data_IF_680840565480
#
_entry.id   IF_680840565480
#
_cell.length_a   1.000
_cell.length_b   1.000
_cell.length_c   1.000
_cell.angle_alpha   90.00
_cell.angle_beta   90.00
_cell.angle_gamma   90.00
#
_symmetry.space_group_name_H-M   'P 1'
#
loop_
_entity.id
_entity.type
_entity.pdbx_description
1 polymer ?
#
# COMPACT_ATOMS: atom_id res chain seq x y z
N UNK A 1 -8.94 8.62 -10.08
CA UNK A 1 -8.90 7.19 -9.39
C UNK A 1 -8.84 6.03 -10.16
N UNK A 2 -7.67 5.11 -10.26
CA UNK A 2 -7.80 3.54 -11.29
C UNK A 2 -8.78 2.38 -10.39
N UNK A 3 -9.77 2.28 -10.22
CA UNK A 3 -10.29 1.16 -9.40
C UNK A 3 -9.80 -0.51 -9.43
N UNK A 4 -9.22 -0.25 -11.37
CA UNK A 4 -8.70 -1.82 -11.27
C UNK A 4 -7.53 -1.53 -10.74
N UNK A 5 -6.83 -0.75 -10.57
CA UNK A 5 -5.62 -0.85 -10.31
C UNK A 5 -5.46 -0.74 -8.65
N UNK A 6 -6.08 0.14 -8.15
CA UNK A 6 -6.72 -0.45 -6.46
C UNK A 6 -7.56 -1.58 -6.11
N UNK A 7 -8.35 -2.60 -6.83
CA UNK A 7 -8.35 -3.77 -6.69
C UNK A 7 -7.11 -4.53 -6.51
N UNK A 8 -6.45 -4.87 -7.69
CA UNK A 8 -5.16 -5.32 -7.42
C UNK A 8 -3.84 -5.09 -6.67
N UNK A 9 -3.92 -3.91 -6.36
CA UNK A 9 -3.13 -3.53 -4.98
C UNK A 9 -3.36 -4.04 -3.57
N UNK A 10 -5.20 -3.72 -3.41
CA UNK A 10 -5.81 -4.69 -2.11
C UNK A 10 -5.49 -5.84 -2.13
N UNK A 11 -5.74 -6.63 -3.18
CA UNK A 11 -5.24 -8.40 -3.44
C UNK A 11 -4.10 -8.54 -3.07
N UNK A 12 -3.09 -7.56 -3.61
CA UNK A 12 -1.08 -8.02 -3.51
C UNK A 12 -1.34 -7.76 -1.92
N UNK A 13 -1.67 -6.87 -1.48
CA UNK A 13 -1.31 -6.54 0.11
C UNK A 13 -1.99 -7.50 1.31
N UNK A 14 -2.84 -8.10 0.62
CA UNK A 14 -3.59 -9.36 1.22
C UNK A 14 -2.36 -10.39 0.69
N UNK A 15 -2.32 -10.65 0.07
CA UNK A 15 -1.41 -11.72 -0.23
C UNK A 15 0.06 -11.97 0.17
N UNK A 16 0.56 -10.72 0.44
CA UNK A 16 1.95 -10.09 1.10
C UNK A 16 1.65 -10.01 2.27
N UNK A 17 0.34 -9.70 2.94
CA UNK A 17 0.54 -9.94 4.53
C UNK A 17 0.42 -11.45 4.95
N UNK A 18 -0.30 -12.25 4.11
CA UNK A 18 -0.56 -13.71 4.14
C UNK A 18 0.82 -14.11 3.83
N UNK A 19 1.72 -14.31 2.91
CA UNK A 19 3.41 -14.62 2.62
C UNK A 19 4.14 -14.43 4.11
N UNK A 20 3.48 -12.93 4.40
CA UNK A 20 4.63 -12.81 5.72
C UNK A 20 4.43 -13.59 6.84
N UNK A 21 3.09 -13.83 7.37
CA UNK A 21 2.69 -14.74 8.45
C UNK A 21 3.52 -16.04 8.50
N UNK A 22 3.34 -16.38 7.18
CA UNK A 22 3.43 -17.35 6.66
C UNK A 22 5.51 -17.80 7.11
N UNK A 23 6.23 -16.84 6.56
CA UNK A 23 7.32 -17.00 6.96
C UNK A 23 7.73 -16.70 8.70
N UNK A 24 6.92 -16.19 9.16
CA UNK A 24 6.80 -16.23 10.62
C UNK A 24 7.39 -14.47 11.23
N UNK A 25 7.05 -13.22 10.27
CA UNK A 25 7.64 -12.35 10.23
C UNK A 25 6.47 -11.86 11.66
N UNK A 26 7.42 -11.66 12.81
CA UNK A 26 6.77 -10.78 13.50
C UNK A 26 5.85 -9.48 13.45
N UNK A 27 4.63 -9.31 13.93
CA UNK A 27 4.13 -8.00 13.06
C UNK A 27 3.58 -8.06 11.64
N UNK A 28 3.70 -9.06 10.87
CA UNK A 28 2.49 -9.36 9.74
C UNK A 28 1.75 -8.51 9.29
N UNK A 29 0.87 -8.23 10.67
CA UNK A 29 -0.74 -7.64 10.37
C UNK A 29 -0.32 -6.23 10.08
N UNK A 30 0.82 -5.70 11.01
CA UNK A 30 1.27 -4.38 11.60
C UNK A 30 0.29 -2.39 10.31
N UNK A 31 -0.09 -3.74 9.39
CA UNK A 31 -0.28 -3.15 8.00
C UNK A 31 -2.47 -2.48 7.79
N UNK A 32 -2.50 -3.84 8.46
CA UNK A 32 -3.98 -3.91 8.51
C UNK A 32 -4.43 -3.60 9.91
N UNK A 33 -4.71 -2.36 9.72
CA UNK A 33 -5.44 -0.88 10.84
C UNK A 33 -7.13 -1.62 10.52
N UNK A 34 -7.72 -1.00 11.50
CA UNK A 34 -9.42 -0.74 11.55
C UNK A 34 -9.76 0.01 9.82
N UNK A 35 -9.13 0.87 9.92
CA UNK A 35 -9.15 1.35 8.53
C UNK A 35 -8.94 0.82 7.13
N UNK A 36 -8.23 0.10 7.45
CA UNK A 36 -7.21 -0.72 6.17
C UNK A 36 -8.34 -1.92 5.77
N UNK A 37 -8.63 -2.39 6.78
CA UNK A 37 -9.80 -3.99 7.55
C UNK A 37 -11.26 -3.47 6.82
N UNK A 38 -11.97 -1.90 6.99
CA UNK A 38 -12.75 -1.80 6.21
C UNK A 38 -12.80 -1.36 5.05
N UNK A 39 -11.92 -1.35 4.62
CA UNK A 39 -11.32 -0.34 3.23
C UNK A 39 -11.07 -1.57 2.13
N UNK A 40 -10.45 -2.70 2.57
CA UNK A 40 -9.74 -3.99 1.95
C UNK A 40 -11.06 -4.30 1.00
N UNK A 41 -12.36 -5.14 1.54
CA UNK A 41 -13.43 -5.68 1.19
C UNK A 41 -13.51 -4.80 -0.09
N UNK A 42 -13.87 -3.19 0.13
CA UNK A 42 -14.53 -2.28 -0.87
C UNK A 42 -13.38 -1.61 -1.78
N UNK A 43 -12.50 -1.75 -1.99
CA UNK A 43 -11.05 -1.91 -2.71
C UNK A 43 -11.60 -3.30 -3.68
N UNK A 44 -11.53 -4.47 -3.01
CA UNK A 44 -11.69 -5.78 -3.61
C UNK A 44 -12.97 -5.96 -4.85
N UNK A 45 -14.33 -5.46 -4.03
CA UNK A 45 -15.31 -5.17 -4.88
C UNK A 45 -15.72 -4.11 -5.67
N UNK A 46 -14.39 -2.93 -6.04
CA UNK A 46 -14.71 -1.92 -6.96
C UNK A 46 -15.42 -0.86 -6.29
N UNK A 47 -16.11 -1.03 -4.91
CA UNK A 47 -16.75 0.07 -4.27
C UNK A 47 -15.97 1.18 -3.55
N UNK A 48 -15.22 1.70 -4.15
CA UNK A 48 -14.47 2.96 -3.87
C UNK A 48 -15.28 4.04 -4.61
N UNK A 49 -15.92 4.71 -3.72
CA UNK A 49 -16.78 5.85 -4.85
C UNK A 49 -15.77 7.67 -5.35
N UNK A 50 -14.78 7.46 -4.08
CA UNK A 50 -14.02 8.61 -3.92
C UNK A 50 -12.52 8.01 -3.22
N UNK A 51 -11.37 8.50 -3.34
CA UNK A 51 -10.04 8.67 -2.83
C UNK A 51 -9.97 8.66 -1.83
N UNK A 52 -9.42 7.49 -0.42
CA UNK A 52 -9.35 7.57 0.75
C UNK A 52 -8.02 8.32 1.57
N UNK A 53 -7.85 9.56 2.13
CA UNK A 53 -6.89 9.28 2.37
C UNK A 53 -6.29 8.69 3.97
N UNK A 54 -5.68 7.50 4.07
CA UNK A 54 -5.37 7.29 5.14
C UNK A 54 -4.55 8.13 6.57
N UNK A 55 -5.03 7.71 7.11
CA UNK A 55 -4.62 8.66 8.62
C UNK A 55 -3.75 7.93 9.26
N UNK A 56 -2.25 7.87 9.17
CA UNK A 56 -1.49 7.17 9.39
C UNK A 56 -1.44 5.81 10.37
N UNK A 57 -0.83 5.31 9.43
CA UNK A 57 -0.46 3.74 9.25
C UNK A 57 1.10 3.68 9.38
N UNK A 58 1.64 3.46 10.06
CA UNK A 58 3.10 3.12 10.33
C UNK A 58 3.70 2.24 8.69
N UNK A 59 4.26 2.21 7.72
CA UNK A 59 4.91 1.41 7.13
C UNK A 59 5.32 0.27 7.92
N UNK A 60 5.17 -0.97 7.41
CA UNK A 60 5.70 -2.27 7.75
C UNK A 60 6.96 -1.55 8.16
N UNK A 61 8.07 -1.36 7.97
CA UNK A 61 9.63 -0.33 8.75
C UNK A 61 9.51 -0.03 9.97
N UNK A 62 8.17 0.41 10.47
CA UNK A 62 8.18 0.70 12.10
C UNK A 62 7.29 -0.06 13.00
N UNK A 63 7.04 -1.56 12.46
CA UNK A 63 6.82 -2.69 13.62
C UNK A 63 7.44 -3.80 13.16
N UNK A 64 8.37 -3.61 12.25
CA UNK A 64 9.67 -4.76 11.88
C UNK A 64 10.59 -4.49 13.36
N UNK A 65 10.13 -4.25 14.52
CA UNK A 65 11.32 -4.35 15.63
C UNK A 65 12.28 -5.84 15.52
N UNK A 66 13.23 -5.52 14.90
CA UNK A 66 14.79 -6.40 15.36
C UNK A 66 14.63 -7.65 15.63
N UNK A 67 13.52 -8.76 15.30
CA UNK A 67 14.15 -10.33 15.68
C UNK A 67 14.60 -11.13 14.56
N UNK A 68 14.51 -10.79 13.10
CA UNK A 68 14.84 -11.48 12.05
C UNK A 68 15.12 -9.84 11.09
N UNK A 69 16.49 -9.95 10.69
CA UNK A 69 17.32 -8.93 9.72
C UNK A 69 16.74 -8.86 8.77
N UNK A 70 15.36 -9.31 8.06
CA UNK A 70 15.03 -9.39 6.89
C UNK A 70 13.82 -8.58 6.84
N UNK A 71 13.76 -7.34 5.86
CA UNK A 71 12.75 -6.27 5.75
C UNK A 71 11.78 -7.49 4.44
N UNK A 72 10.69 -7.08 5.13
CA UNK A 72 9.38 -8.15 4.05
C UNK A 72 9.26 -7.02 2.81
N UNK A 73 10.31 -6.41 2.04
CA UNK A 73 9.98 -5.59 1.14
C UNK A 73 9.01 -5.78 0.30
N UNK A 74 8.67 -6.88 -0.29
CA UNK A 74 7.08 -7.36 -1.40
C UNK A 74 5.83 -6.87 -0.32
N UNK A 75 6.08 -6.68 1.15
CA UNK A 75 4.81 -6.36 1.96
C UNK A 75 4.81 -4.87 2.29
N UNK A 76 6.05 -4.46 2.39
CA UNK A 76 6.20 -3.31 2.53
C UNK A 76 5.67 -2.44 0.66
N UNK A 77 6.33 -2.72 -0.23
CA UNK A 77 5.79 -2.59 -2.06
C UNK A 77 4.10 -2.82 -1.88
N UNK A 78 3.83 -3.95 -1.88
CA UNK A 78 2.20 -4.19 -1.54
C UNK A 78 1.51 -2.89 -0.35
N UNK A 79 1.95 -2.62 0.73
CA UNK A 79 1.70 -1.31 1.37
C UNK A 79 1.50 -0.34 0.89
N UNK A 80 3.05 0.40 0.45
CA UNK A 80 2.40 1.27 -0.97
C UNK A 80 2.16 1.69 -2.13
N UNK A 81 2.11 0.29 -2.91
CA UNK A 81 1.21 0.79 -3.89
C UNK A 81 -0.59 0.83 -3.50
N UNK A 82 -1.17 0.16 -2.59
CA UNK A 82 -2.69 0.30 -2.15
C UNK A 82 -2.24 1.53 -1.53
N UNK A 83 -1.83 2.30 -0.69
CA UNK A 83 -1.82 2.99 -0.16
C UNK A 83 -1.87 4.46 -1.33
N UNK A 84 -0.89 3.99 -2.36
CA UNK A 84 -1.11 5.52 -3.14
C UNK A 84 -2.02 5.52 -4.35
N UNK A 85 -2.38 4.12 -4.49
CA UNK A 85 -3.87 4.03 -5.14
C UNK A 85 -5.06 4.36 -4.63
N UNK A 86 -5.43 3.72 -2.95
CA UNK A 86 -6.48 4.38 -2.50
C UNK A 86 -6.33 5.94 -2.50
N UNK A 87 -5.14 6.64 -2.17
CA UNK A 87 -5.03 7.72 -1.77
C UNK A 87 -4.82 8.64 -3.64
N UNK A 88 -4.90 8.01 -4.37
CA UNK A 88 -5.07 8.33 -5.86
C UNK A 88 -3.95 9.71 -5.98
N UNK A 89 -2.91 9.09 -5.63
CA UNK A 89 -1.64 9.76 -5.53
C UNK A 89 -1.12 10.29 -6.65
N UNK A 90 -1.52 9.34 -8.16
CA UNK A 90 -1.41 9.52 -9.26
C UNK A 90 -2.02 10.46 -10.32
N UNK A 91 -3.39 11.05 -9.64
CA UNK A 91 -4.04 11.93 -9.77
C UNK A 91 -3.17 13.65 -9.16
N UNK A 92 -2.16 13.72 -8.43
CA UNK A 92 -1.39 14.45 -7.50
C UNK A 92 0.03 15.02 -8.62
N UNK A 93 -0.87 16.07 -9.62
CA UNK A 93 0.11 16.78 -10.27
C UNK A 93 1.94 16.75 -9.53
N UNK A 94 2.22 17.32 -8.44
CA UNK A 94 3.30 17.27 -7.92
C UNK A 94 3.83 15.93 -7.50
N UNK A 95 3.08 14.92 -7.37
CA UNK A 95 3.45 13.53 -7.49
C UNK A 95 3.63 12.95 -8.80
N UNK A 96 3.06 12.96 -9.68
CA UNK A 96 3.35 13.33 -11.03
C UNK A 96 4.54 13.76 -12.01
N UNK A 97 4.73 15.14 -11.45
CA UNK A 97 6.10 15.71 -11.35
C UNK A 97 7.28 15.24 -11.03
N UNK A 98 7.28 14.87 -9.76
CA UNK A 98 8.01 14.21 -8.93
C UNK A 98 8.65 12.95 -10.08
N UNK A 99 7.71 11.89 -9.88
CA UNK A 99 7.87 10.70 -10.75
C UNK A 99 8.59 10.65 -11.87
N UNK A 100 7.95 11.62 -12.56
CA UNK A 100 8.53 12.30 -13.76
C UNK A 100 10.09 11.78 -14.00
N UNK A 101 10.50 13.04 -13.16
CA UNK A 101 11.80 13.61 -12.59
C UNK A 101 12.87 12.45 -12.00
N UNK A 102 12.07 11.19 -11.37
CA UNK A 102 12.88 10.20 -10.72
C UNK A 102 13.13 8.86 -11.86
N UNK A 103 12.23 8.90 -13.18
CA UNK A 103 12.14 8.37 -14.23
C UNK A 103 12.92 8.71 -15.06
N UNK A 104 13.39 10.27 -15.12
CA UNK A 104 14.71 11.04 -15.98
C UNK A 104 13.50 11.28 -17.18
N UNK A 105 12.33 11.45 -16.81
CA UNK A 105 11.25 12.07 -18.16
C UNK A 105 11.32 13.71 -17.74
N UNK A 106 11.42 13.78 -18.99
CA UNK A 106 10.79 15.75 -18.97
C UNK A 106 9.27 15.83 -17.66
N UNK A 107 9.02 16.33 -17.42
CA UNK A 107 8.18 17.32 -16.32
C UNK A 107 7.32 17.88 -17.49
N UNK A 108 5.99 17.43 -17.23
CA UNK A 108 5.05 18.12 -18.37
C UNK A 108 4.92 19.96 -18.18
#
# INVERSE_FOLDING_TARGET
>A
MDLDRIRKAAEQLERAVQAAREQGFENADCVLTSEVLALLPKAKAGELTAAVQLKFTAGPRWNFTETRLGDCGELEDAWCEFRMAVEDRDSDPAFRAYNALLNGERPP
#
